data_IF_825437665142
#
_entry.id   IF_825437665142
#
_cell.length_a   1.000
_cell.length_b   1.000
_cell.length_c   1.000
_cell.angle_alpha   90.00
_cell.angle_beta   90.00
_cell.angle_gamma   90.00
#
_symmetry.space_group_name_H-M   'P 1'
#
loop_
_entity.id
_entity.type
_entity.pdbx_description
1 polymer ?
#
# COMPACT_ATOMS: atom_id res chain seq x y z
N UNK A 1 10.93 47.26 31.91
CA UNK A 1 11.40 46.37 32.58
C UNK A 1 12.16 45.84 31.34
N UNK A 2 13.79 46.14 31.19
CA UNK A 2 14.47 45.98 30.19
C UNK A 2 14.80 44.33 30.46
N UNK A 3 14.62 43.70 29.59
CA UNK A 3 15.06 41.83 29.38
C UNK A 3 16.83 42.38 29.39
N UNK A 4 17.12 41.77 30.01
CA UNK A 4 18.45 41.43 30.14
C UNK A 4 19.20 40.49 29.14
N UNK A 5 20.32 40.87 28.32
CA UNK A 5 20.71 40.04 27.39
C UNK A 5 21.08 38.61 27.44
N UNK A 6 20.54 37.27 26.73
CA UNK A 6 20.77 36.53 27.13
C UNK A 6 22.38 36.19 26.71
N UNK A 7 23.24 35.87 27.70
CA UNK A 7 25.15 35.50 27.39
C UNK A 7 25.13 34.72 26.31
N UNK A 8 26.30 34.85 25.74
CA UNK A 8 26.45 33.72 24.53
C UNK A 8 26.31 32.46 25.42
N UNK A 9 26.52 32.13 26.22
CA UNK A 9 26.46 30.80 27.12
C UNK A 9 24.82 30.11 26.85
N UNK A 10 24.08 31.15 26.74
CA UNK A 10 22.22 30.73 26.71
C UNK A 10 21.84 30.55 25.87
N UNK A 11 22.32 31.32 24.59
CA UNK A 11 21.80 31.01 23.08
C UNK A 11 22.73 29.87 23.14
N UNK A 12 23.78 29.22 23.39
CA UNK A 12 24.11 28.06 23.16
C UNK A 12 23.70 26.74 24.04
N UNK A 13 23.17 27.19 24.96
CA UNK A 13 22.33 26.36 25.97
C UNK A 13 21.04 25.55 25.03
N UNK A 14 20.42 27.15 24.32
CA UNK A 14 19.49 26.99 23.45
C UNK A 14 19.09 25.86 22.34
N UNK A 15 20.58 26.28 22.06
CA UNK A 15 20.93 25.53 20.92
C UNK A 15 21.31 23.91 21.26
N UNK A 16 21.63 23.99 22.30
CA UNK A 16 22.31 22.36 22.74
C UNK A 16 20.74 21.62 23.08
N UNK A 17 19.58 22.18 22.88
CA UNK A 17 18.04 21.56 23.55
C UNK A 17 17.37 20.83 22.00
N UNK A 18 17.88 21.30 21.13
CA UNK A 18 17.00 21.04 20.31
C UNK A 18 17.78 19.77 19.39
N UNK A 19 17.20 18.54 19.05
CA UNK A 19 18.00 17.32 18.66
C UNK A 19 18.46 18.00 17.37
N UNK A 20 19.51 17.41 16.67
CA UNK A 20 20.36 17.58 15.79
C UNK A 20 19.58 17.47 14.64
N UNK A 21 18.23 16.49 14.50
CA UNK A 21 17.50 15.86 13.65
C UNK A 21 16.53 17.06 13.36
N UNK A 22 16.42 17.90 14.15
CA UNK A 22 15.49 18.74 14.02
C UNK A 22 15.57 20.34 12.90
N UNK A 23 17.23 20.23 12.78
CA UNK A 23 17.54 21.74 12.32
C UNK A 23 17.37 21.45 10.65
N UNK A 24 17.12 22.75 10.90
CA UNK A 24 17.18 23.18 9.54
C UNK A 24 18.81 22.99 8.38
N UNK A 25 19.46 21.81 8.31
CA UNK A 25 20.87 22.40 7.84
C UNK A 25 20.77 21.91 6.14
N UNK A 26 21.64 22.72 5.62
CA UNK A 26 22.20 22.66 4.30
C UNK A 26 22.11 21.36 3.86
N UNK A 27 22.37 20.67 4.26
CA UNK A 27 22.34 18.94 4.36
C UNK A 27 21.70 17.83 4.45
N UNK A 28 20.68 18.39 5.21
CA UNK A 28 19.26 18.09 6.22
C UNK A 28 18.44 18.33 5.63
N UNK A 29 18.30 19.16 4.71
CA UNK A 29 17.13 20.12 4.05
C UNK A 29 15.82 19.05 3.84
N UNK A 30 16.32 17.81 3.25
CA UNK A 30 15.42 17.11 2.66
C UNK A 30 14.48 16.24 3.68
N UNK A 31 15.18 16.06 5.14
CA UNK A 31 15.10 14.96 6.23
C UNK A 31 13.90 15.88 7.54
N UNK A 32 13.92 17.64 7.17
CA UNK A 32 13.84 18.47 8.10
C UNK A 32 12.33 19.30 8.09
N UNK A 33 11.95 18.92 7.18
CA UNK A 33 10.62 19.95 6.39
C UNK A 33 9.28 19.26 6.94
N UNK A 34 9.12 18.62 8.42
CA UNK A 34 8.53 17.34 9.31
C UNK A 34 7.67 18.91 10.30
N UNK A 35 6.46 18.93 10.03
CA UNK A 35 5.57 19.63 10.59
C UNK A 35 5.41 18.66 11.94
N UNK A 36 5.60 19.99 13.45
CA UNK A 36 5.21 19.42 14.68
C UNK A 36 3.80 19.34 14.84
N UNK A 37 2.92 19.00 14.18
CA UNK A 37 1.48 18.78 14.19
C UNK A 37 1.13 17.29 14.15
N UNK A 38 1.85 16.43 14.28
CA UNK A 38 2.38 14.98 14.37
C UNK A 38 1.85 14.68 13.03
N UNK A 39 1.63 12.95 12.93
CA UNK A 39 1.77 12.32 11.85
C UNK A 39 -0.10 12.21 11.80
N UNK A 40 -0.52 12.64 10.64
CA UNK A 40 -2.34 11.95 10.33
C UNK A 40 -2.40 10.64 11.04
N UNK A 41 -3.81 9.87 10.47
CA UNK A 41 -3.79 8.62 10.49
C UNK A 41 -3.01 7.46 9.23
N UNK A 42 -2.28 8.29 8.37
CA UNK A 42 -1.46 8.29 7.30
C UNK A 42 -0.17 8.19 7.59
N UNK A 43 0.30 7.19 7.40
CA UNK A 43 2.21 7.31 7.93
C UNK A 43 2.75 8.59 6.93
N UNK A 44 2.57 8.69 5.39
CA UNK A 44 3.34 9.75 4.86
C UNK A 44 2.72 10.56 3.90
N UNK A 45 0.86 10.72 4.28
CA UNK A 45 0.25 11.10 2.85
C UNK A 45 -0.71 12.55 4.20
N UNK A 46 -0.50 13.42 4.04
CA UNK A 46 -1.93 14.41 4.03
C UNK A 46 -2.93 14.65 3.37
N UNK A 47 -2.70 14.29 2.65
CA UNK A 47 -3.92 14.18 1.39
C UNK A 47 -4.17 13.17 0.45
N UNK A 48 -5.20 12.28 -0.12
CA UNK A 48 -5.80 11.34 -0.67
C UNK A 48 -4.93 11.48 -2.15
N UNK A 49 -4.60 13.38 -2.73
CA UNK A 49 -4.07 12.94 -4.06
C UNK A 49 -2.55 12.67 -4.17
N UNK A 50 -1.91 12.77 -2.75
CA UNK A 50 -0.15 12.59 -2.77
C UNK A 50 -0.10 10.79 -2.47
N UNK A 51 -1.09 10.06 -2.16
CA UNK A 51 -1.20 8.98 -2.13
C UNK A 51 -1.55 8.25 -3.26
N UNK A 52 -2.46 8.81 -4.32
CA UNK A 52 -2.62 8.18 -5.36
C UNK A 52 -1.22 8.68 -6.51
N UNK A 53 -0.68 9.84 -6.06
CA UNK A 53 0.98 10.02 -6.87
C UNK A 53 1.54 9.03 -6.95
N UNK A 54 1.85 8.55 -5.58
CA UNK A 54 2.85 7.61 -5.13
C UNK A 54 2.53 5.89 -5.33
N UNK A 55 1.81 6.10 -5.86
CA UNK A 55 1.16 4.26 -5.98
C UNK A 55 1.32 4.90 -7.68
N UNK A 56 0.66 5.88 -8.34
CA UNK A 56 1.13 5.96 -10.11
C UNK A 56 2.31 6.03 -10.22
N UNK A 57 3.27 6.62 -9.59
CA UNK A 57 4.93 6.81 -9.41
C UNK A 57 5.73 5.60 -9.69
N UNK A 58 5.13 4.65 -8.31
CA UNK A 58 5.30 3.18 -8.13
C UNK A 58 5.07 2.46 -9.27
N UNK A 59 3.93 2.30 -9.65
CA UNK A 59 3.71 1.98 -11.03
C UNK A 59 4.18 2.27 -12.48
N UNK A 60 4.70 3.16 -12.63
CA UNK A 60 5.41 3.53 -13.37
C UNK A 60 7.17 3.33 -13.38
N UNK A 61 7.68 3.14 -12.24
CA UNK A 61 8.95 2.77 -12.08
C UNK A 61 9.27 1.09 -12.36
N UNK A 62 8.20 0.21 -11.87
CA UNK A 62 7.80 -1.12 -12.40
C UNK A 62 8.00 -1.58 -13.29
N UNK A 63 7.15 -0.62 -14.35
CA UNK A 63 6.98 -1.07 -15.96
C UNK A 63 8.13 -0.59 -16.76
N UNK A 64 8.73 0.73 -15.93
CA UNK A 64 9.63 2.09 -16.97
C UNK A 64 11.16 1.03 -16.42
N UNK A 65 11.50 0.92 -14.63
CA UNK A 65 12.63 0.36 -14.27
C UNK A 65 13.00 -1.17 -14.84
N UNK A 66 13.58 -1.42 -15.57
CA UNK A 66 14.09 -3.05 -15.65
C UNK A 66 14.82 -3.66 -14.19
N UNK A 67 14.96 -3.02 -13.17
CA UNK A 67 15.75 -3.70 -11.73
C UNK A 67 14.77 -3.52 -11.10
N UNK A 68 13.52 -2.32 -10.50
CA UNK A 68 12.22 -2.75 -9.88
C UNK A 68 11.83 -3.35 -10.50
N UNK A 69 11.25 -3.63 -11.70
CA UNK A 69 10.30 -4.54 -12.26
C UNK A 69 11.00 -5.99 -12.09
N UNK A 70 12.57 -6.56 -12.04
CA UNK A 70 12.61 -7.76 -12.12
C UNK A 70 12.97 -8.12 -10.35
N UNK A 71 13.06 -6.86 -9.60
CA UNK A 71 13.24 -7.06 -7.98
C UNK A 71 11.78 -7.62 -7.37
N UNK A 72 10.31 -6.76 -8.03
CA UNK A 72 9.58 -6.86 -7.51
C UNK A 72 8.58 -8.46 -7.86
N UNK A 73 9.13 -8.98 -9.16
CA UNK A 73 8.86 -10.46 -9.98
C UNK A 73 9.45 -10.96 -8.58
N UNK A 74 10.79 -11.20 -8.33
CA UNK A 74 11.82 -12.13 -7.47
C UNK A 74 11.23 -11.95 -6.03
N UNK A 75 10.91 -11.21 -5.89
CA UNK A 75 10.21 -10.86 -4.61
C UNK A 75 9.29 -11.95 -4.56
N UNK A 76 7.82 -11.59 -5.48
CA UNK A 76 6.83 -12.40 -5.72
C UNK A 76 6.82 -13.95 -5.84
N UNK A 77 7.67 -14.13 -6.74
CA UNK A 77 8.90 -15.59 -6.72
C UNK A 77 9.21 -16.29 -5.56
N UNK A 78 10.30 -15.67 -5.09
CA UNK A 78 10.53 -15.81 -3.39
C UNK A 78 9.63 -16.05 -2.38
N UNK A 79 8.36 -15.22 -2.43
CA UNK A 79 7.36 -15.58 -1.30
C UNK A 79 6.34 -16.59 -1.54
N UNK A 80 5.70 -16.49 -2.82
CA UNK A 80 4.76 -17.18 -2.85
C UNK A 80 4.94 -18.53 -3.14
N UNK A 81 6.34 -18.79 -4.09
CA UNK A 81 7.06 -20.08 -4.35
C UNK A 81 5.87 -20.91 -5.27
N UNK A 82 5.49 -22.13 -4.55
CA UNK A 82 3.81 -22.63 -4.70
C UNK A 82 2.67 -22.60 -4.86
N UNK A 83 2.60 -21.42 -4.34
CA UNK A 83 1.30 -20.94 -3.35
C UNK A 83 0.87 -21.48 -1.56
N UNK A 84 -0.02 -20.98 -1.59
CA UNK A 84 -0.33 -21.72 -0.14
C UNK A 84 -0.94 -23.61 -0.32
N UNK A 85 -1.00 -24.05 0.52
CA UNK A 85 -1.22 -25.61 0.47
C UNK A 85 -2.13 -25.24 1.65
N UNK A 86 -3.10 -26.58 1.70
CA UNK A 86 -3.86 -26.96 2.99
C UNK A 86 -3.20 -27.96 3.25
N UNK A 87 -3.06 -28.10 5.00
CA UNK A 87 -2.62 -28.48 5.59
C UNK A 87 -3.40 -28.97 6.86
N UNK A 88 -5.08 -30.31 6.68
CA UNK A 88 -5.71 -30.23 7.71
C UNK A 88 -5.65 -30.89 8.74
N UNK A 89 -5.67 -30.60 10.16
CA UNK A 89 -5.33 -31.37 10.89
C UNK A 89 -6.61 -31.78 11.99
N UNK A 90 -7.76 -31.99 11.45
CA UNK A 90 -9.15 -31.84 11.95
C UNK A 90 -8.99 -33.22 13.21
N UNK A 91 -7.92 -34.25 13.18
CA UNK A 91 -7.48 -35.67 13.94
C UNK A 91 -8.73 -36.76 13.10
N UNK A 92 -9.26 -36.00 11.92
CA UNK A 92 -9.85 -37.58 11.01
C UNK A 92 -9.27 -37.58 9.94
N UNK A 93 -8.29 -38.64 9.71
CA UNK A 93 -7.77 -38.94 8.42
C UNK A 93 -8.76 -38.74 7.13
N UNK A 94 -10.03 -39.19 6.86
CA UNK A 94 -10.93 -39.54 6.21
C UNK A 94 -11.32 -38.17 5.67
N UNK A 95 -11.95 -37.03 6.79
CA UNK A 95 -11.88 -35.43 6.73
C UNK A 95 -10.71 -34.89 6.34
N UNK A 96 -9.60 -35.04 6.94
CA UNK A 96 -8.20 -34.75 6.37
C UNK A 96 -8.13 -34.54 4.83
N UNK A 97 -8.20 -36.23 4.33
CA UNK A 97 -7.73 -36.10 3.15
C UNK A 97 -9.15 -35.23 2.34
N UNK A 98 -10.45 -35.52 2.14
CA UNK A 98 -11.90 -35.00 1.41
C UNK A 98 -11.26 -33.19 1.53
N UNK A 99 -11.03 -33.03 2.71
CA UNK A 99 -10.48 -31.51 2.79
C UNK A 99 -9.62 -31.29 1.61
N UNK A 100 -8.42 -31.40 1.66
CA UNK A 100 -7.09 -31.81 0.91
C UNK A 100 -7.73 -31.70 -0.57
N UNK A 101 -8.84 -32.56 -1.12
CA UNK A 101 -8.98 -33.09 -2.10
C UNK A 101 -10.35 -32.14 -2.48
N UNK A 102 -10.89 -31.56 -1.91
CA UNK A 102 -11.39 -30.32 -2.17
C UNK A 102 -10.73 -29.08 -2.24
N UNK A 103 -9.98 -28.79 -2.00
CA UNK A 103 -9.00 -27.49 -1.95
C UNK A 103 -8.15 -27.29 -2.70
N UNK A 104 -7.49 -28.78 -3.29
CA UNK A 104 -6.49 -29.02 -4.72
C UNK A 104 -7.60 -28.31 -5.76
N UNK A 105 -8.87 -29.23 -5.41
CA UNK A 105 -10.23 -28.57 -7.03
C UNK A 105 -10.44 -27.29 -6.66
N UNK A 106 -10.32 -26.88 -5.73
CA UNK A 106 -10.82 -25.34 -5.64
C UNK A 106 -9.74 -24.54 -5.96
N UNK A 107 -8.44 -24.21 -5.47
CA UNK A 107 -7.50 -23.71 -5.80
C UNK A 107 -6.80 -23.60 -7.16
N UNK A 108 -7.04 -24.97 -7.69
CA UNK A 108 -6.85 -24.77 -8.95
C UNK A 108 -7.75 -24.58 -10.60
N UNK A 109 -8.81 -24.49 -9.83
CA UNK A 109 -9.97 -23.92 -10.48
C UNK A 109 -10.80 -22.30 -10.56
N UNK A 110 -10.45 -21.55 -11.70
CA UNK A 110 -10.54 -20.02 -11.41
C UNK A 110 -12.07 -19.96 -11.57
N UNK A 111 -12.71 -20.71 -11.84
CA UNK A 111 -14.33 -20.48 -12.02
C UNK A 111 -14.67 -20.13 -10.29
N UNK A 112 -13.86 -21.04 -9.53
CA UNK A 112 -14.50 -21.72 -8.55
C UNK A 112 -13.82 -20.18 -7.35
N UNK A 113 -12.84 -19.99 -7.20
CA UNK A 113 -11.74 -18.94 -6.62
C UNK A 113 -11.97 -17.60 -6.97
N UNK A 114 -11.88 -17.72 -8.31
CA UNK A 114 -12.27 -16.17 -9.14
C UNK A 114 -13.45 -15.35 -9.36
N UNK A 115 -13.41 -14.36 -8.68
CA UNK A 115 -15.06 -14.04 -9.57
C UNK A 115 -15.44 -13.98 -11.03
N UNK A 116 -13.89 -13.27 -11.31
CA UNK A 116 -13.51 -13.45 -12.77
C UNK A 116 -13.22 -14.32 -13.99
N UNK A 117 -13.56 -15.37 -13.08
CA UNK A 117 -12.96 -16.95 -13.80
C UNK A 117 -11.64 -16.93 -14.50
N UNK A 118 -10.71 -16.00 -14.42
CA UNK A 118 -9.62 -16.16 -14.81
C UNK A 118 -8.52 -16.40 -14.49
N UNK A 119 -8.10 -16.39 -12.82
CA UNK A 119 -6.80 -16.60 -11.84
C UNK A 119 -7.46 -17.24 -11.28
N UNK A 120 -6.13 -18.23 -10.50
CA UNK A 120 -6.51 -19.75 -10.03
C UNK A 120 -5.40 -18.68 -8.42
N UNK A 121 -6.05 -19.76 -7.32
CA UNK A 121 -5.70 -19.17 -6.16
C UNK A 121 -4.24 -18.97 -6.06
N UNK A 122 -3.06 -19.26 -6.18
CA UNK A 122 -1.88 -19.01 -6.54
C UNK A 122 -1.39 -17.76 -7.75
N UNK A 123 -2.56 -17.75 -8.84
CA UNK A 123 -2.05 -16.65 -9.03
C UNK A 123 -2.91 -15.38 -8.38
N UNK A 124 -3.61 -15.34 -8.00
CA UNK A 124 -4.18 -14.16 -6.98
C UNK A 124 -3.72 -13.94 -5.50
N UNK A 125 -2.65 -15.12 -5.32
CA UNK A 125 -1.93 -14.83 -4.32
C UNK A 125 -0.20 -14.21 -4.51
N UNK A 126 -0.03 -14.17 -5.90
CA UNK A 126 1.21 -13.45 -6.03
C UNK A 126 0.74 -12.33 -6.58
N UNK A 127 -0.82 -11.84 -7.26
CA UNK A 127 -1.02 -10.45 -7.21
C UNK A 127 -1.05 -9.40 -5.99
N UNK A 128 -1.59 -10.49 -4.99
CA UNK A 128 -1.49 -9.98 -3.81
C UNK A 128 -0.61 -9.45 -3.26
N UNK A 129 0.65 -10.48 -3.39
CA UNK A 129 2.33 -10.31 -3.32
C UNK A 129 2.67 -8.99 -3.75
N UNK A 130 2.85 -8.76 -5.43
CA UNK A 130 2.82 -8.08 -6.30
C UNK A 130 2.50 -6.58 -5.49
N UNK A 131 0.87 -6.25 -5.48
CA UNK A 131 0.35 -5.33 -5.61
C UNK A 131 1.20 -4.80 -4.16
N UNK A 132 0.95 -5.49 -2.80
CA UNK A 132 1.05 -4.86 -2.05
C UNK A 132 2.67 -4.69 -1.83
N UNK A 133 3.53 -5.18 -2.71
CA UNK A 133 5.14 -4.59 -2.98
C UNK A 133 5.20 -3.30 -3.69
N UNK A 134 4.36 -3.14 -5.25
CA UNK A 134 4.39 -1.81 -5.63
C UNK A 134 3.44 -1.03 -5.17
N UNK A 135 2.12 -1.30 -4.92
CA UNK A 135 1.43 0.12 -4.65
C UNK A 135 0.99 -0.05 -3.37
N UNK A 136 1.60 -0.79 -2.83
CA UNK A 136 1.81 -0.91 -0.67
C UNK A 136 0.62 -1.60 -0.56
N UNK A 137 -0.74 -1.97 -1.03
CA UNK A 137 -1.77 -2.82 -0.69
C UNK A 137 -2.57 -3.13 -1.60
N UNK A 138 -3.52 -3.80 -1.20
CA UNK A 138 -4.81 -4.90 -2.57
C UNK A 138 -5.71 -5.09 -1.34
N UNK A 139 -6.89 -4.74 -1.62
CA UNK A 139 -7.99 -5.33 -0.80
C UNK A 139 -8.95 -6.39 -2.28
N UNK A 140 -8.75 -7.77 -1.32
CA UNK A 140 -9.73 -8.87 -1.81
C UNK A 140 -11.14 -8.90 -0.91
N UNK A 141 -12.46 -9.15 -1.74
CA UNK A 141 -13.30 -9.02 -1.13
C UNK A 141 -14.05 -10.84 -1.66
N UNK A 142 -14.45 -11.34 -0.78
CA UNK A 142 -15.41 -13.15 -0.70
C UNK A 142 -16.76 -12.43 -0.91
N UNK A 143 -17.30 -13.75 -2.05
CA UNK A 143 -18.45 -13.47 -2.24
C UNK A 143 -19.26 -14.24 -1.21
N UNK A 144 -20.75 -14.80 -1.64
CA UNK A 144 -21.54 -15.46 -0.41
C UNK A 144 -21.41 -17.24 -1.49
N UNK A 145 -20.86 -17.30 -2.56
CA UNK A 145 -20.68 -18.39 -3.34
C UNK A 145 -19.47 -19.12 -3.10
N UNK A 146 -18.28 -18.03 -2.44
CA UNK A 146 -17.37 -18.61 -1.68
C UNK A 146 -15.76 -18.40 -3.19
N UNK A 147 -16.65 -17.99 -4.52
CA UNK A 147 -15.33 -17.09 -4.41
C UNK A 147 -14.77 -15.27 -4.17
N UNK A 148 -13.54 -15.14 -4.92
CA UNK A 148 -13.24 -13.67 -4.77
C UNK A 148 -12.81 -12.89 -5.37
N UNK A 149 -13.37 -11.61 -5.07
CA UNK A 149 -12.37 -10.46 -5.97
C UNK A 149 -11.05 -9.70 -5.55
N UNK A 150 -10.15 -9.05 -6.54
CA UNK A 150 -8.82 -8.74 -6.14
C UNK A 150 -9.38 -7.50 -6.07
N UNK A 151 -9.03 -6.44 -5.36
CA UNK A 151 -9.69 -5.01 -5.92
C UNK A 151 -8.35 -3.96 -5.72
N UNK A 152 -7.55 -3.49 -7.09
CA UNK A 152 -6.44 -2.46 -6.63
C UNK A 152 -6.73 -1.56 -5.90
N UNK A 153 -5.74 -1.12 -5.44
CA UNK A 153 -5.23 0.16 -4.42
C UNK A 153 -5.96 1.32 -5.41
N UNK A 154 -5.93 1.52 -6.03
CA UNK A 154 -6.41 2.62 -7.12
C UNK A 154 -7.33 3.26 -7.00
N UNK A 155 -8.56 1.81 -6.89
CA UNK A 155 -9.99 1.90 -6.77
C UNK A 155 -10.39 2.02 -5.78
N UNK A 156 -9.79 2.29 -4.54
CA UNK A 156 -10.31 2.43 -3.27
C UNK A 156 -10.13 3.95 -2.90
N UNK A 157 -11.04 5.06 -2.97
CA UNK A 157 -11.23 5.91 -3.35
C UNK A 157 -12.68 6.56 -1.64
N UNK A 158 -11.73 8.12 -1.86
CA UNK A 158 -13.85 8.49 -1.01
C UNK A 158 -14.32 9.37 -1.98
N UNK A 159 -15.48 9.13 -1.46
CA UNK A 159 -16.44 10.05 -2.58
C UNK A 159 -16.65 11.00 -1.62
N UNK A 160 -16.63 12.22 -2.39
CA UNK A 160 -16.42 13.62 -1.36
C UNK A 160 -17.69 13.72 -0.15
N UNK A 161 -17.01 14.05 1.00
CA UNK A 161 -17.43 14.57 2.10
C UNK A 161 -18.58 13.59 2.66
N UNK A 162 -17.33 12.13 2.90
CA UNK A 162 -18.13 11.15 3.96
C UNK A 162 -17.32 11.62 5.10
N UNK A 163 -18.09 11.75 6.38
CA UNK A 163 -18.11 11.47 7.65
C UNK A 163 -16.95 10.70 8.18
N UNK A 164 -16.03 10.62 8.88
CA UNK A 164 -15.04 9.26 9.19
C UNK A 164 -14.20 8.68 7.91
N UNK A 165 -14.37 8.96 7.28
CA UNK A 165 -13.78 8.21 5.76
C UNK A 165 -12.43 9.03 5.34
N UNK A 166 -11.34 8.46 5.17
CA UNK A 166 -10.29 8.72 4.59
C UNK A 166 -9.83 7.72 3.45
N UNK A 167 -8.93 8.31 2.35
CA UNK A 167 -8.25 6.95 1.40
C UNK A 167 -9.50 6.34 1.42
N UNK A 168 -10.61 6.66 1.08
CA UNK A 168 -11.86 5.60 0.97
C UNK A 168 -12.44 4.70 2.12
N UNK A 169 -11.38 4.50 3.33
CA UNK A 169 -12.17 3.59 4.96
C UNK A 169 -12.51 4.79 5.47
N UNK A 170 -13.97 3.83 6.11
CA UNK A 170 -14.50 4.64 6.93
C UNK A 170 -13.88 3.86 8.26
N UNK A 171 -13.95 4.35 9.09
CA UNK A 171 -13.10 3.70 10.81
C UNK A 171 -14.55 4.35 11.86
N UNK A 172 -14.49 3.43 12.45
CA UNK A 172 -15.49 3.72 13.78
C UNK A 172 -14.54 4.57 14.99
N UNK A 173 -15.18 4.91 15.79
CA UNK A 173 -14.28 5.74 16.68
C UNK A 173 -13.25 5.39 17.64
N UNK A 174 -13.12 3.90 17.59
CA UNK A 174 -12.16 3.41 18.16
C UNK A 174 -10.86 2.80 17.13
N UNK A 175 -11.27 3.14 15.54
CA UNK A 175 -10.21 2.73 14.43
C UNK A 175 -10.70 1.67 13.98
N UNK A 176 -11.43 0.86 14.09
CA UNK A 176 -12.07 -0.27 13.45
C UNK A 176 -12.69 -0.10 11.92
N UNK A 177 -11.96 -0.37 10.80
CA UNK A 177 -12.87 -0.21 9.58
C UNK A 177 -13.79 -0.78 9.49
N UNK A 178 -14.81 -0.43 8.95
CA UNK A 178 -16.28 -0.67 8.97
C UNK A 178 -17.21 -0.77 7.25
N UNK A 179 -16.33 0.06 6.34
CA UNK A 179 -16.23 0.29 4.95
C UNK A 179 -15.32 0.10 4.10
N UNK A 180 -15.65 -0.28 2.60
CA UNK A 180 -14.41 0.28 2.02
C UNK A 180 -15.31 0.66 0.69
N UNK A 181 -15.13 2.03 0.60
CA UNK A 181 -15.61 2.24 -0.81
C UNK A 181 -14.51 2.45 -2.29
N UNK A 182 -15.44 1.40 -3.20
CA UNK A 182 -14.48 0.98 -4.04
C UNK A 182 -15.63 1.75 -5.36
N UNK A 183 -14.45 2.81 -6.09
CA UNK A 183 -14.82 3.56 -7.03
C UNK A 183 -14.91 2.52 -8.35
N UNK A 184 -16.13 3.10 -9.41
CA UNK A 184 -16.53 2.60 -10.78
C UNK A 184 -15.18 2.87 -11.65
N UNK A 185 -15.11 2.31 -12.38
CA UNK A 185 -13.79 2.61 -13.34
C UNK A 185 -13.62 3.59 -13.87
N UNK A 186 -12.68 4.29 -14.58
CA UNK A 186 -12.59 5.86 -14.87
C UNK A 186 -13.17 5.60 -16.54
N UNK A 187 -14.09 7.40 -16.45
CA UNK A 187 -15.31 7.40 -17.39
C UNK A 187 -14.55 7.61 -18.66
N UNK A 188 -14.93 8.00 -19.75
CA UNK A 188 -14.26 8.56 -20.63
C UNK A 188 -13.28 9.69 -20.76
N UNK A 189 -13.75 10.57 -19.60
CA UNK A 189 -12.99 11.96 -19.67
C UNK A 189 -11.81 11.75 -18.25
N UNK A 190 -11.62 10.11 -18.15
CA UNK A 190 -10.47 10.61 -16.74
C UNK A 190 -10.69 10.61 -15.82
N UNK A 191 -12.15 10.60 -14.94
CA UNK A 191 -12.37 10.92 -13.86
C UNK A 191 -12.81 9.40 -13.21
N UNK A 192 -13.09 9.15 -11.94
CA UNK A 192 -13.60 7.97 -11.28
C UNK A 192 -15.21 8.16 -11.45
N UNK A 193 -16.14 7.52 -11.32
CA UNK A 193 -17.08 7.46 -11.22
C UNK A 193 -18.31 7.44 -9.71
N UNK A 194 -19.33 6.83 -9.37
CA UNK A 194 -19.63 7.45 -7.93
C UNK A 194 -18.58 5.45 -7.16
N UNK A 195 -18.77 6.18 -5.79
CA UNK A 195 -17.73 5.18 -5.31
C UNK A 195 -18.90 4.29 -4.45
N UNK A 196 -18.95 2.71 -4.97
CA UNK A 196 -19.99 1.95 -4.02
C UNK A 196 -18.97 1.46 -2.50
N UNK A 197 -19.89 1.69 -1.52
CA UNK A 197 -19.43 1.37 -0.29
C UNK A 197 -19.51 -0.36 0.02
N UNK A 198 -18.53 -0.81 0.39
CA UNK A 198 -18.70 -2.44 1.31
C UNK A 198 -18.43 -2.50 2.19
N UNK A 199 -19.54 -3.23 3.05
CA UNK A 199 -19.24 -3.50 4.76
C UNK A 199 -18.07 -4.61 4.65
N UNK A 200 -17.18 -4.45 5.91
CA UNK A 200 -15.80 -5.10 5.89
C UNK A 200 -16.78 -6.74 6.24
N UNK A 201 -18.01 -6.58 7.21
CA UNK A 201 -19.09 -7.93 7.83
C UNK A 201 -20.23 -7.71 6.69
N UNK A 202 -20.58 -9.26 6.44
CA UNK A 202 -22.04 -9.61 5.76
C UNK A 202 -22.72 -9.09 7.45
N UNK A 203 -23.82 -9.37 7.34
CA UNK A 203 -25.08 -9.33 7.98
C UNK A 203 -25.05 -10.99 9.15
N UNK A 204 -24.45 -11.49 9.00
CA UNK A 204 -24.36 -12.73 9.75
C UNK A 204 -22.98 -12.31 10.38
N UNK A 205 -22.12 -10.74 10.83
CA UNK A 205 -21.30 -11.09 11.08
C UNK A 205 -20.13 -11.40 10.83
N UNK A 206 -20.16 -12.36 9.62
CA UNK A 206 -18.77 -12.67 8.92
C UNK A 206 -18.26 -11.84 8.30
N UNK A 207 -16.43 -11.81 7.90
CA UNK A 207 -15.86 -10.79 7.28
C UNK A 207 -15.64 -11.38 6.02
N UNK A 208 -16.10 -10.29 4.99
CA UNK A 208 -15.76 -10.67 3.59
C UNK A 208 -15.02 -9.45 3.45
N UNK A 209 -14.16 -8.46 3.78
CA UNK A 209 -13.29 -7.40 3.30
C UNK A 209 -12.22 -7.74 4.04
N UNK A 210 -10.88 -8.40 2.91
CA UNK A 210 -9.60 -8.64 3.78
C UNK A 210 -8.52 -7.48 3.20
N UNK A 211 -7.95 -6.62 3.45
CA UNK A 211 -7.17 -5.62 3.37
C UNK A 211 -5.66 -6.16 3.08
N UNK A 212 -5.12 -6.67 2.62
CA UNK A 212 -3.50 -7.30 2.73
C UNK A 212 -2.77 -5.85 2.53
N UNK A 213 -2.10 -5.73 3.39
CA UNK A 213 -0.72 -4.62 3.76
C UNK A 213 -0.11 -4.43 4.66
N UNK A 214 1.02 -4.20 4.15
CA UNK A 214 1.95 -4.21 5.35
C UNK A 214 2.25 -3.10 6.80
N UNK A 215 1.28 -2.91 7.55
CA UNK A 215 1.53 -1.99 8.72
C UNK A 215 2.06 -1.70 9.48
N UNK A 216 3.09 -0.26 8.98
CA UNK A 216 4.43 0.09 9.57
C UNK A 216 3.60 0.96 10.92
N UNK A 217 2.78 1.25 11.23
CA UNK A 217 2.38 2.15 12.23
C UNK A 217 1.16 1.49 12.73
N UNK A 218 0.40 1.80 14.14
CA UNK A 218 -0.80 1.15 14.37
C UNK A 218 -2.15 2.06 13.61
N UNK A 219 -2.38 3.40 13.58
CA UNK A 219 -3.23 4.19 12.70
C UNK A 219 -3.20 3.73 11.51
N UNK A 220 -2.48 3.18 10.61
CA UNK A 220 -2.41 3.16 9.36
C UNK A 220 -3.27 2.49 8.64
N UNK A 221 -3.83 3.89 7.84
CA UNK A 221 -5.46 3.59 6.93
C UNK A 221 -5.02 2.35 5.73
N UNK A 222 -4.13 2.77 5.28
CA UNK A 222 -3.84 2.71 3.53
C UNK A 222 -2.60 1.95 3.83
N UNK A 223 -1.82 0.93 2.96
CA UNK A 223 -0.25 0.41 2.58
C UNK A 223 0.74 1.73 1.84
N UNK A 224 1.79 1.59 2.22
CA UNK A 224 2.65 2.41 1.17
C UNK A 224 3.11 1.51 0.74
N UNK A 225 3.29 2.22 -0.51
CA UNK A 225 4.73 1.31 -1.39
C UNK A 225 5.74 0.95 -1.21
N UNK A 226 6.52 0.24 -1.56
CA UNK A 226 8.14 -0.04 -0.74
C UNK A 226 9.07 0.63 -1.66
N UNK A 227 8.62 0.94 -2.73
CA UNK A 227 9.52 1.87 -3.27
C UNK A 227 9.54 3.18 -3.31
N UNK A 228 8.45 3.70 -2.31
CA UNK A 228 8.66 4.96 -2.12
C UNK A 228 10.23 5.66 -1.30
N UNK A 229 11.14 4.69 -0.47
CA UNK A 229 12.55 5.23 -0.55
C UNK A 229 12.93 5.03 -1.40
N UNK A 230 13.12 4.85 -2.38
CA UNK A 230 13.88 4.13 -3.57
C UNK A 230 13.34 5.61 -4.99
N UNK A 231 12.35 6.28 -4.75
CA UNK A 231 12.21 7.33 -5.93
C UNK A 231 13.03 8.15 -6.28
N UNK A 232 13.66 9.12 -4.90
CA UNK A 232 14.76 9.97 -5.29
C UNK A 232 16.04 9.31 -5.86
N UNK A 233 16.08 8.22 -5.43
CA UNK A 233 17.64 7.52 -5.61
C UNK A 233 17.33 7.00 -7.22
N UNK A 234 16.62 6.41 -7.58
CA UNK A 234 16.36 6.07 -9.25
C UNK A 234 16.06 7.41 -9.95
N UNK A 235 15.70 8.02 -9.63
CA UNK A 235 15.87 9.72 -11.08
C UNK A 235 17.10 9.79 -10.87
N UNK A 236 17.76 10.15 -9.54
CA UNK A 236 19.16 10.32 -9.46
C UNK A 236 20.00 9.68 -10.60
N UNK A 237 19.97 8.24 -10.45
CA UNK A 237 20.64 7.56 -11.28
C UNK A 237 20.29 7.22 -12.89
N UNK A 238 18.83 7.69 -13.02
CA UNK A 238 18.63 8.22 -14.55
C UNK A 238 19.50 9.47 -15.20
N UNK A 239 19.40 10.64 -14.10
CA UNK A 239 20.09 11.80 -14.88
C UNK A 239 21.33 11.68 -14.78
N UNK A 240 22.23 10.93 -14.00
CA UNK A 240 23.74 10.12 -13.79
C UNK A 240 23.64 9.45 -15.69
N UNK A 241 23.03 8.27 -15.68
CA UNK A 241 22.96 7.30 -17.17
C UNK A 241 22.72 8.51 -18.39
N UNK A 242 21.65 9.82 -18.16
CA UNK A 242 21.59 11.00 -19.15
C UNK A 242 23.07 11.71 -19.43
N UNK A 243 23.21 12.04 -17.90
CA UNK A 243 24.68 12.76 -18.11
C UNK A 243 26.09 12.29 -18.69
N UNK A 244 26.53 10.99 -18.64
CA UNK A 244 26.96 10.41 -19.43
C UNK A 244 27.12 9.74 -21.00
N UNK A 245 26.16 9.65 -21.14
CA UNK A 245 25.28 9.26 -22.53
C UNK A 245 25.86 10.76 -23.95
N UNK A 246 24.92 11.76 -22.82
CA UNK A 246 25.56 12.77 -23.40
C UNK A 246 27.14 13.36 -23.15
N UNK A 247 27.71 12.84 -22.25
CA UNK A 247 29.38 13.39 -22.52
C UNK A 247 29.85 12.48 -23.57
N UNK A 248 29.61 10.96 -23.59
CA UNK A 248 30.22 10.42 -24.99
C UNK A 248 29.54 10.63 -25.98
N UNK A 249 28.78 10.99 -26.39
CA UNK A 249 28.06 12.16 -27.34
C UNK A 249 29.13 12.97 -28.42
N UNK A 250 30.05 13.93 -27.13
CA UNK A 250 30.41 15.13 -27.40
C UNK A 250 32.06 15.11 -27.35
N UNK A 251 32.80 13.62 -27.49
CA UNK A 251 33.53 13.21 -27.36
C UNK A 251 33.83 12.61 -29.09
#
# INVERSE_FOLDING_TARGET
MTAKPKGIQAIFADIRADYDMTRESRFVRRRTGVSPMGSGPDYHFRTESKYYQSVEQARDMDRNDSLVGILADRRVDNIVQSGFTLDPKTGDKGLDQALYAWWEDYSNDPDQCDIAGELTWKEMERQCCRSESIDGDIVATGTEEGSFQLIESHLIRTKSRVEDTFLGVTTDRVGRRTQYHVAEELNEFGSFGDCTPIDVRNEDGLRQVFHIYNPKRVQMTRGVTQLAPVFSIAGMLEDINFAKLVQQQVV
#
